data_IF_240478968207
#
_entry.id   IF_240478968207
#
_cell.length_a   1.000
_cell.length_b   1.000
_cell.length_c   1.000
_cell.angle_alpha   90.00
_cell.angle_beta   90.00
_cell.angle_gamma   90.00
#
_symmetry.space_group_name_H-M   'P 1'
#
loop_
_entity.id
_entity.type
_entity.pdbx_description
1 polymer ?
#
# COMPACT_ATOMS: atom_id res chain seq x y z
N UNK A 1 3.56 -73.41 49.21
CA UNK A 1 4.12 -74.48 48.72
C UNK A 1 4.10 -74.37 47.11
N UNK A 2 4.84 -75.12 46.12
CA UNK A 2 5.18 -75.11 44.89
C UNK A 2 4.57 -75.23 44.16
N UNK A 3 4.81 -75.23 42.90
CA UNK A 3 4.88 -75.48 41.82
C UNK A 3 3.97 -75.98 40.99
N UNK A 4 3.48 -75.50 39.73
CA UNK A 4 3.84 -76.23 38.41
C UNK A 4 3.43 -74.72 37.35
N UNK A 5 4.36 -74.52 36.36
CA UNK A 5 4.00 -73.73 35.44
C UNK A 5 3.68 -75.19 34.36
N UNK A 6 2.64 -74.72 33.56
CA UNK A 6 2.21 -75.06 31.95
C UNK A 6 2.58 -74.58 31.42
N UNK A 7 3.47 -74.68 30.60
CA UNK A 7 3.29 -73.92 29.30
C UNK A 7 2.48 -73.97 27.81
N UNK A 8 2.01 -73.46 27.47
CA UNK A 8 1.04 -73.56 26.83
C UNK A 8 2.16 -72.86 25.11
N UNK A 9 2.23 -73.83 24.04
CA UNK A 9 2.42 -72.88 22.75
C UNK A 9 1.42 -72.74 21.91
N UNK A 10 1.31 -71.59 21.37
CA UNK A 10 0.09 -71.25 20.75
C UNK A 10 0.64 -71.91 19.18
N UNK A 11 0.10 -72.53 18.60
CA UNK A 11 0.57 -72.86 17.20
C UNK A 11 -0.18 -72.03 16.33
N UNK A 12 0.57 -71.55 15.58
CA UNK A 12 -0.29 -70.88 14.31
C UNK A 12 -0.76 -71.60 12.71
N UNK A 13 -2.07 -71.70 12.48
CA UNK A 13 -1.57 -70.99 10.90
C UNK A 13 -2.84 -69.84 10.61
N UNK A 14 -2.90 -69.43 9.70
CA UNK A 14 -2.45 -69.40 8.55
C UNK A 14 -3.51 -68.41 7.58
N UNK A 15 -3.58 -67.13 6.96
CA UNK A 15 -4.49 -66.06 6.17
C UNK A 15 -5.58 -66.83 5.44
N UNK A 16 -6.60 -65.58 5.67
CA UNK A 16 -7.47 -65.20 4.50
C UNK A 16 -7.80 -63.95 4.76
N UNK A 17 -7.59 -62.91 3.75
CA UNK A 17 -8.35 -61.42 3.73
C UNK A 17 -8.30 -61.30 2.09
N UNK A 18 -9.62 -61.47 1.63
CA UNK A 18 -9.92 -60.99 0.43
C UNK A 18 -11.20 -60.75 0.02
N UNK A 19 -12.02 -59.96 0.38
CA UNK A 19 -13.10 -59.79 -0.51
C UNK A 19 -13.77 -58.09 -0.42
N UNK A 20 -13.70 -57.76 1.03
CA UNK A 20 -14.02 -56.55 1.38
C UNK A 20 -12.82 -55.53 0.78
N UNK A 21 -11.86 -55.28 0.11
CA UNK A 21 -11.02 -54.91 -0.56
C UNK A 21 -11.21 -53.60 -1.61
N UNK A 22 -12.00 -54.51 -2.84
CA UNK A 22 -11.96 -53.26 -3.99
C UNK A 22 -13.04 -52.06 -3.77
N UNK A 23 -13.86 -51.84 -3.13
CA UNK A 23 -14.97 -50.94 -3.01
C UNK A 23 -13.94 -49.51 -1.74
N UNK A 24 -13.36 -50.24 -1.65
CA UNK A 24 -12.56 -50.16 -0.31
C UNK A 24 -11.05 -48.92 -1.36
N UNK A 25 -10.67 -50.07 -1.67
CA UNK A 25 -9.31 -49.45 -2.89
C UNK A 25 -10.16 -48.35 -3.76
N UNK A 26 -11.06 -48.77 -4.47
CA UNK A 26 -11.96 -47.16 -5.46
C UNK A 26 -12.00 -46.13 -4.43
N UNK A 27 -12.98 -46.05 -3.32
CA UNK A 27 -12.37 -44.88 -2.65
C UNK A 27 -11.64 -44.04 -2.19
N UNK A 28 -10.54 -45.00 -2.09
CA UNK A 28 -9.25 -44.25 -1.51
C UNK A 28 -8.64 -44.00 -2.62
N UNK A 29 -8.66 -44.56 -4.39
CA UNK A 29 -8.07 -44.20 -5.32
C UNK A 29 -8.83 -42.54 -5.90
N UNK A 30 -10.30 -42.45 -5.42
CA UNK A 30 -11.04 -40.60 -5.45
C UNK A 30 -10.47 -39.78 -4.78
N UNK A 31 -10.00 -40.59 -3.58
CA UNK A 31 -9.53 -39.79 -2.62
C UNK A 31 -8.29 -39.26 -3.12
N UNK A 32 -7.70 -39.78 -3.72
CA UNK A 32 -6.06 -39.55 -3.64
C UNK A 32 -6.12 -38.56 -4.80
N UNK A 33 -6.74 -38.23 -6.30
CA UNK A 33 -6.91 -37.59 -7.05
C UNK A 33 -7.52 -36.35 -7.08
N UNK A 34 -8.03 -35.92 -5.92
CA UNK A 34 -8.29 -34.45 -5.64
C UNK A 34 -7.46 -34.02 -5.37
N UNK A 35 -6.34 -33.92 -4.71
CA UNK A 35 -5.29 -32.85 -4.37
C UNK A 35 -4.54 -32.15 -5.56
N UNK A 36 -4.66 -31.88 -6.56
CA UNK A 36 -4.18 -30.88 -7.40
C UNK A 36 -4.76 -29.74 -7.63
N UNK A 37 -4.99 -29.02 -6.73
CA UNK A 37 -5.38 -27.90 -6.44
C UNK A 37 -4.12 -26.72 -6.23
N UNK A 38 -3.21 -26.84 -6.82
CA UNK A 38 -2.25 -25.74 -6.97
C UNK A 38 -2.39 -24.10 -7.19
N UNK A 39 -2.57 -23.14 -6.44
CA UNK A 39 -2.38 -21.89 -6.49
C UNK A 39 -1.31 -21.71 -7.21
N UNK A 40 -0.81 -21.43 -8.44
CA UNK A 40 0.02 -20.71 -8.89
C UNK A 40 0.09 -19.37 -9.66
N UNK A 41 0.84 -18.21 -9.03
CA UNK A 41 1.01 -16.97 -9.44
C UNK A 41 1.43 -16.63 -10.23
N UNK A 42 1.00 -16.04 -11.83
CA UNK A 42 1.36 -15.75 -12.72
C UNK A 42 1.84 -14.35 -12.74
N UNK A 43 2.94 -13.55 -13.23
CA UNK A 43 3.39 -12.69 -13.08
C UNK A 43 3.60 -12.34 -14.44
N UNK A 44 3.67 -10.96 -14.95
CA UNK A 44 3.53 -10.50 -16.47
C UNK A 44 3.68 -8.89 -16.10
N UNK A 45 4.20 -8.23 -17.34
CA UNK A 45 4.80 -6.71 -17.62
C UNK A 45 3.91 -6.26 -18.41
N UNK A 46 3.00 -5.28 -18.67
CA UNK A 46 2.11 -5.04 -19.47
C UNK A 46 3.02 -3.77 -20.27
N UNK A 47 2.17 -3.50 -21.22
CA UNK A 47 3.19 -2.50 -22.51
C UNK A 47 3.66 -1.05 -22.06
N UNK A 48 3.35 -0.78 -20.93
CA UNK A 48 3.59 0.83 -19.86
C UNK A 48 4.77 -0.06 -19.25
N UNK A 49 5.31 -1.02 -18.93
CA UNK A 49 6.09 -1.74 -18.15
C UNK A 49 5.58 -1.73 -16.61
N UNK A 50 4.42 -1.59 -16.29
CA UNK A 50 3.92 -1.89 -15.12
C UNK A 50 3.57 -4.08 -14.70
N UNK A 51 4.40 -4.23 -13.51
CA UNK A 51 4.25 -5.54 -13.24
C UNK A 51 2.42 -5.83 -12.88
N UNK A 52 2.17 -7.17 -13.14
CA UNK A 52 0.94 -7.68 -12.71
C UNK A 52 1.14 -8.95 -12.09
N UNK A 53 0.04 -9.29 -11.19
CA UNK A 53 0.12 -10.94 -10.81
C UNK A 53 -1.45 -10.91 -10.63
N UNK A 54 -1.67 -12.50 -11.10
CA UNK A 54 -2.65 -12.84 -11.36
C UNK A 54 -2.73 -14.61 -10.96
N UNK A 55 -4.11 -14.97 -10.14
CA UNK A 55 -3.91 -16.50 -10.18
C UNK A 55 -4.43 -16.97 -11.38
N UNK A 56 -4.08 -16.64 -12.61
CA UNK A 56 -4.47 -17.31 -14.47
C UNK A 56 -3.76 -16.83 -14.73
N UNK A 57 -3.10 -17.47 -16.23
CA UNK A 57 -1.80 -16.94 -16.86
C UNK A 57 -2.70 -16.07 -17.99
N UNK A 58 -2.63 -14.93 -17.91
CA UNK A 58 -3.22 -13.75 -18.96
C UNK A 58 -2.68 -14.21 -20.50
N UNK A 59 -1.88 -14.53 -20.62
CA UNK A 59 -0.84 -14.08 -21.97
C UNK A 59 0.61 -14.94 -21.53
N UNK A 60 0.90 -15.67 -23.15
CA UNK A 60 2.28 -16.42 -23.01
C UNK A 60 3.29 -15.85 -22.28
N UNK A 61 3.58 -15.08 -21.98
CA UNK A 61 4.87 -13.96 -21.65
C UNK A 61 4.48 -13.99 -20.05
N UNK A 62 3.22 -14.82 -19.51
CA UNK A 62 3.17 -14.97 -18.11
C UNK A 62 4.15 -15.96 -17.29
N UNK A 63 5.19 -15.64 -16.60
CA UNK A 63 5.66 -16.41 -15.65
C UNK A 63 5.15 -16.86 -14.63
N UNK A 64 5.37 -18.32 -14.38
CA UNK A 64 4.94 -18.63 -13.06
C UNK A 64 5.73 -18.37 -11.91
N UNK A 65 6.04 -17.91 -10.64
CA UNK A 65 6.76 -17.26 -9.66
C UNK A 65 6.41 -18.02 -8.38
N UNK A 66 6.66 -18.74 -8.15
CA UNK A 66 7.10 -19.86 -6.75
C UNK A 66 7.39 -18.89 -5.81
N UNK A 67 6.53 -18.78 -4.58
CA UNK A 67 6.95 -17.12 -3.43
C UNK A 67 7.01 -18.27 -2.42
N UNK A 68 8.40 -18.87 -2.69
CA UNK A 68 9.08 -19.86 -1.55
C UNK A 68 9.20 -19.20 -0.39
N UNK A 69 8.58 -18.31 0.32
CA UNK A 69 9.09 -17.62 1.74
C UNK A 69 7.35 -16.89 1.49
N UNK A 70 6.81 -16.80 2.99
CA UNK A 70 6.07 -15.87 3.55
C UNK A 70 6.62 -14.08 3.60
N UNK A 71 6.24 -13.71 3.63
CA UNK A 71 7.07 -12.10 3.24
C UNK A 71 7.81 -11.51 4.78
N UNK A 72 8.76 -12.11 5.39
CA UNK A 72 8.90 -12.45 6.69
C UNK A 72 9.38 -10.71 6.35
N UNK A 73 8.61 -9.79 6.88
CA UNK A 73 9.04 -8.02 6.45
C UNK A 73 9.11 -7.60 8.45
N UNK A 74 10.38 -7.79 8.68
CA UNK A 74 10.29 -7.00 10.14
C UNK A 74 10.56 -5.82 10.37
N UNK A 75 10.27 -5.38 10.94
CA UNK A 75 10.45 -3.42 11.56
C UNK A 75 11.57 -3.46 11.73
N UNK A 76 12.83 -3.71 12.02
CA UNK A 76 13.82 -3.26 11.45
C UNK A 76 14.46 -3.03 10.10
N UNK A 77 13.86 -3.95 9.17
CA UNK A 77 14.36 -3.49 7.67
C UNK A 77 13.43 -2.49 7.08
N UNK A 78 12.33 -2.12 8.19
CA UNK A 78 11.28 -0.91 7.43
C UNK A 78 12.15 0.16 7.85
N UNK A 79 12.98 0.67 8.94
CA UNK A 79 14.03 1.60 8.87
C UNK A 79 14.55 2.16 8.25
N UNK A 80 15.76 1.04 7.63
CA UNK A 80 16.76 1.16 6.97
C UNK A 80 15.82 1.26 5.42
N UNK A 81 14.85 0.63 4.92
CA UNK A 81 14.03 1.02 3.68
C UNK A 81 13.40 2.20 3.50
N UNK A 82 12.62 3.02 5.02
CA UNK A 82 11.92 4.04 4.74
C UNK A 82 13.46 5.33 5.00
N UNK A 83 14.78 5.01 5.49
CA UNK A 83 15.63 5.82 5.92
C UNK A 83 16.53 6.12 4.46
N UNK A 84 16.75 4.63 3.43
CA UNK A 84 17.56 4.46 1.95
C UNK A 84 16.55 5.54 1.06
N UNK A 85 15.34 5.32 1.81
CA UNK A 85 13.75 6.32 0.41
C UNK A 85 13.89 7.41 0.93
N UNK A 86 14.44 7.99 2.47
CA UNK A 86 14.48 9.16 2.40
C UNK A 86 16.01 10.15 2.18
N UNK A 87 16.81 9.11 2.20
CA UNK A 87 18.48 9.82 1.64
C UNK A 87 18.10 9.28 0.32
N UNK A 88 17.22 8.90 -0.65
CA UNK A 88 17.09 8.70 -1.58
C UNK A 88 16.37 9.67 -2.44
N UNK A 89 15.52 10.29 -1.67
CA UNK A 89 14.70 11.64 -1.94
C UNK A 89 15.38 13.26 -1.75
N UNK A 90 16.36 12.74 -0.56
CA UNK A 90 17.84 13.88 -0.46
C UNK A 90 18.50 14.36 -1.84
N UNK A 91 18.49 13.34 -2.60
CA UNK A 91 19.39 13.71 -3.69
C UNK A 91 18.95 14.90 -4.42
N UNK A 92 19.70 15.74 -5.13
CA UNK A 92 18.74 17.04 -5.10
C UNK A 92 18.75 16.98 -6.80
N UNK A 93 17.96 15.86 -7.46
CA UNK A 93 17.74 15.50 -8.53
C UNK A 93 16.02 15.50 -8.71
N UNK A 94 15.74 16.65 -9.42
CA UNK A 94 14.12 16.91 -9.64
C UNK A 94 12.99 17.49 -8.40
N UNK A 95 13.55 17.95 -7.67
CA UNK A 95 12.76 19.32 -6.59
C UNK A 95 13.06 20.37 -7.10
N UNK A 96 12.73 20.21 -8.77
CA UNK A 96 12.53 21.22 -9.57
C UNK A 96 10.84 21.46 -10.75
N UNK A 97 9.74 21.06 -9.20
CA UNK A 97 8.55 21.69 -9.55
C UNK A 97 7.42 22.26 -8.77
N UNK A 98 7.93 22.29 -7.63
CA UNK A 98 6.86 23.31 -6.86
C UNK A 98 8.41 23.79 -6.10
N UNK A 99 8.54 25.01 -6.90
CA UNK A 99 8.57 26.53 -6.68
C UNK A 99 8.14 26.39 -4.96
N UNK A 100 8.69 26.44 -4.27
CA UNK A 100 7.77 27.12 -2.91
C UNK A 100 7.58 28.62 -3.34
N UNK A 101 6.52 28.86 -3.40
CA UNK A 101 6.37 30.68 -3.97
C UNK A 101 7.30 31.47 -2.91
N UNK A 102 7.22 32.88 -3.60
CA UNK A 102 8.52 33.29 -2.96
C UNK A 102 8.09 33.82 -1.88
N UNK A 103 6.60 33.72 -1.35
CA UNK A 103 5.77 34.25 -0.61
C UNK A 103 6.15 33.72 1.00
N UNK A 104 6.92 32.73 1.18
CA UNK A 104 7.37 32.35 2.33
C UNK A 104 8.68 32.98 2.77
N UNK A 105 8.90 33.91 1.80
CA UNK A 105 10.15 35.03 2.66
C UNK A 105 9.59 36.19 2.68
N UNK A 106 8.23 36.73 2.99
CA UNK A 106 7.66 37.95 3.24
C UNK A 106 8.16 38.38 4.31
N UNK A 107 8.62 39.41 4.72
CA UNK A 107 9.02 39.72 6.02
C UNK A 107 7.74 39.82 7.16
N UNK A 108 7.67 38.83 7.85
CA UNK A 108 6.88 38.59 9.14
C UNK A 108 6.49 39.79 9.23
N UNK A 109 6.83 40.93 9.32
CA UNK A 109 7.30 41.95 10.50
C UNK A 109 6.01 43.20 9.91
N UNK A 110 5.55 43.28 9.67
CA UNK A 110 4.12 44.19 9.13
C UNK A 110 2.87 43.85 9.39
N UNK A 111 2.32 42.79 10.20
CA UNK A 111 1.15 42.46 10.24
C UNK A 111 0.64 43.09 11.60
N UNK A 112 -0.43 43.72 11.92
CA UNK A 112 -0.43 44.06 13.43
C UNK A 112 -0.89 43.31 14.18
N UNK A 113 -0.86 42.99 15.27
CA UNK A 113 -1.33 41.98 16.12
C UNK A 113 -2.60 41.76 16.35
N UNK A 114 -4.03 43.13 16.09
CA UNK A 114 -5.23 43.32 16.31
C UNK A 114 -5.77 42.12 14.94
N UNK A 115 -5.28 42.40 13.73
CA UNK A 115 -5.60 42.05 12.48
C UNK A 115 -5.84 40.39 13.20
N UNK A 116 -4.71 40.00 13.12
CA UNK A 116 -4.27 38.72 13.59
C UNK A 116 -5.65 38.16 14.45
N UNK A 117 -5.51 38.44 15.51
CA UNK A 117 -6.38 38.39 17.07
C UNK A 117 -7.57 38.44 16.05
N UNK A 118 -8.61 39.68 15.05
CA UNK A 118 -9.71 39.18 14.89
C UNK A 118 -9.39 38.17 14.04
N UNK A 119 -8.42 37.45 12.53
CA UNK A 119 -8.59 36.63 12.27
C UNK A 119 -9.00 35.37 12.94
N UNK A 120 -8.34 35.12 14.02
CA UNK A 120 -8.04 33.83 15.23
C UNK A 120 -9.36 34.22 15.63
N UNK A 121 -10.17 34.43 15.91
CA UNK A 121 -11.44 34.93 16.87
C UNK A 121 -12.39 34.53 15.89
N UNK A 122 -12.31 35.11 14.26
CA UNK A 122 -13.31 34.73 13.08
C UNK A 122 -13.30 33.26 12.73
N UNK A 123 -11.80 32.80 13.16
CA UNK A 123 -11.63 30.91 12.70
C UNK A 123 -12.20 30.36 13.81
N UNK A 124 -12.16 30.71 15.15
CA UNK A 124 -12.61 30.13 16.39
C UNK A 124 -13.98 30.28 16.42
N UNK A 125 -15.05 31.08 15.69
CA UNK A 125 -16.06 31.49 15.74
C UNK A 125 -16.77 30.35 14.75
N UNK A 126 -15.87 29.97 13.63
CA UNK A 126 -16.41 28.99 12.64
C UNK A 126 -15.75 27.21 12.93
N UNK A 127 -15.38 27.50 14.11
CA UNK A 127 -15.16 25.88 14.80
C UNK A 127 -14.13 25.57 13.66
N UNK A 128 -13.48 26.16 12.99
CA UNK A 128 -12.52 25.46 11.98
C UNK A 128 -11.48 25.16 12.93
N UNK A 129 -11.09 23.85 12.07
CA UNK A 129 -9.47 23.01 13.15
C UNK A 129 -8.57 23.92 12.92
N UNK A 130 -7.69 23.91 13.94
CA UNK A 130 -5.99 24.35 13.67
C UNK A 130 -5.93 25.81 13.78
N UNK A 131 -6.86 26.58 14.28
CA UNK A 131 -7.28 28.14 13.91
C UNK A 131 -5.97 28.41 15.19
N UNK A 132 -5.29 29.53 15.09
CA UNK A 132 -3.92 29.80 15.53
C UNK A 132 -3.14 31.11 14.87
N UNK A 133 -2.17 31.80 15.49
CA UNK A 133 -1.78 33.28 15.12
C UNK A 133 -0.50 32.46 13.77
N UNK A 134 -0.44 31.11 13.66
CA UNK A 134 0.23 30.98 12.51
C UNK A 134 -0.36 30.44 11.47
N UNK A 135 -1.40 30.37 11.41
CA UNK A 135 -2.67 29.98 10.68
C UNK A 135 -2.79 31.64 10.17
N UNK A 136 -3.73 32.27 11.14
CA UNK A 136 -3.98 33.86 10.39
C UNK A 136 -2.64 34.91 10.15
N UNK A 137 -1.84 34.30 10.30
CA UNK A 137 -0.11 34.87 9.22
C UNK A 137 -0.06 34.38 8.04
N UNK A 138 -0.17 33.15 8.08
CA UNK A 138 -0.59 32.78 6.24
C UNK A 138 -1.30 33.06 5.43
N UNK A 139 -2.73 33.16 5.96
CA UNK A 139 -3.43 33.54 5.33
C UNK A 139 -3.64 34.84 5.31
N UNK A 140 -3.06 36.19 5.90
CA UNK A 140 -2.86 37.34 5.67
C UNK A 140 -1.58 37.23 4.30
N UNK A 141 -0.54 36.85 4.37
CA UNK A 141 0.85 36.26 3.60
C UNK A 141 0.07 35.89 2.27
N UNK A 142 -0.47 35.17 2.26
CA UNK A 142 -1.57 34.74 0.79
C UNK A 142 -2.44 35.71 0.81
N UNK A 143 -3.32 36.56 1.13
CA UNK A 143 -3.91 37.58 0.51
C UNK A 143 -3.19 38.69 -0.47
N UNK A 144 -1.79 39.01 0.54
CA UNK A 144 -1.03 39.87 0.34
C UNK A 144 -0.40 39.63 -0.53
N UNK A 145 -0.19 38.27 -1.42
CA UNK A 145 0.52 38.06 -2.41
C UNK A 145 -0.43 38.15 -3.61
N UNK A 146 -1.61 36.99 -3.33
CA UNK A 146 -2.87 37.34 -4.48
C UNK A 146 -3.39 39.00 -5.22
N UNK A 147 -3.11 39.73 -3.88
CA UNK A 147 -3.14 41.25 -4.35
C UNK A 147 -2.20 42.01 -4.85
N UNK A 148 -0.50 41.24 -4.82
CA UNK A 148 0.36 41.44 -5.66
C UNK A 148 0.37 41.48 -7.62
N UNK A 149 0.88 41.97 -8.38
CA UNK A 149 -0.02 42.38 -9.60
C UNK A 149 0.64 40.52 -10.52
N UNK A 150 2.08 40.11 -9.94
CA UNK A 150 2.61 38.40 -9.99
C UNK A 150 1.47 37.19 -9.61
N UNK A 151 0.59 38.04 -7.95
CA UNK A 151 -0.10 36.47 -7.78
C UNK A 151 -1.39 37.14 -8.83
N UNK A 152 -1.68 38.07 -9.18
CA UNK A 152 -3.17 38.33 -9.74
C UNK A 152 -2.93 37.61 -11.32
N UNK A 153 -1.62 38.05 -11.68
CA UNK A 153 -1.00 36.87 -13.00
C UNK A 153 -1.62 35.65 -13.26
N UNK A 154 -1.16 35.34 -11.85
CA UNK A 154 -0.43 33.51 -11.62
C UNK A 154 -2.25 33.56 -11.58
N UNK A 155 -3.26 34.15 -10.86
CA UNK A 155 -4.58 33.64 -10.87
C UNK A 155 -5.28 33.23 -12.26
N UNK A 156 -5.01 34.60 -13.17
CA UNK A 156 -5.52 34.22 -14.37
C UNK A 156 -5.18 33.23 -15.03
N UNK A 157 -3.59 32.97 -15.27
CA UNK A 157 -3.34 31.93 -15.77
C UNK A 157 -4.08 30.24 -15.38
N UNK A 158 -4.23 30.32 -14.24
CA UNK A 158 -4.97 29.19 -13.15
C UNK A 158 -6.44 29.12 -13.64
N UNK A 159 -7.44 30.33 -14.03
CA UNK A 159 -8.67 30.32 -14.17
C UNK A 159 -8.60 30.18 -15.64
N UNK A 160 -7.66 30.66 -16.68
CA UNK A 160 -7.66 30.28 -17.92
C UNK A 160 -7.81 28.76 -18.32
N UNK A 161 -6.40 28.11 -17.63
CA UNK A 161 -6.22 26.75 -17.48
C UNK A 161 -7.28 26.04 -17.57
N UNK A 162 -8.16 26.18 -16.05
CA UNK A 162 -9.51 25.41 -15.62
C UNK A 162 -10.77 25.71 -16.85
N UNK A 163 -10.89 26.76 -17.56
CA UNK A 163 -11.43 27.26 -18.36
C UNK A 163 -11.10 26.28 -19.77
N UNK A 164 -10.02 26.21 -20.13
CA UNK A 164 -9.28 25.36 -21.43
C UNK A 164 -10.13 23.74 -20.94
N UNK A 165 -9.46 23.54 -19.42
CA UNK A 165 -9.93 22.12 -19.32
C UNK A 165 -11.17 21.65 -19.03
N UNK A 166 -11.99 22.61 -18.79
CA UNK A 166 -13.82 22.40 -18.88
C UNK A 166 -14.13 22.13 -20.40
N UNK A 167 -13.96 23.20 -21.27
CA UNK A 167 -14.01 23.09 -22.73
C UNK A 167 -13.91 22.30 -23.22
N UNK A 168 -12.69 21.18 -22.64
CA UNK A 168 -12.51 19.96 -23.45
C UNK A 168 -13.02 18.74 -23.28
N UNK A 169 -13.96 18.99 -21.80
CA UNK A 169 -14.82 17.82 -20.80
C UNK A 169 -16.38 18.02 -21.85
N UNK A 170 -16.83 18.77 -22.46
CA UNK A 170 -18.38 19.12 -23.05
C UNK A 170 -18.17 18.48 -24.53
#
# INVERSE_FOLDING_TARGET
MCILIRACKPAFPGKEHSAMSKNVFFIILVSVLSHAAHADLYQWKDENGKLHFSDRASNEQAKTVTVTRPNSYSGADSKAVHDKARQSTRQPEKRSRFAVPPYQQAPQNQVSQQEIQERVADCERRRIVGCGDARARREIADEAYRNTPGGRRQQEQIRDRKMREWMQQR
#
